data_IF_405725986122
#
_entry.id   IF_405725986122
#
_cell.length_a   1.000
_cell.length_b   1.000
_cell.length_c   1.000
_cell.angle_alpha   90.00
_cell.angle_beta   90.00
_cell.angle_gamma   90.00
#
_symmetry.space_group_name_H-M   'P 1'
#
loop_
_entity.id
_entity.type
_entity.pdbx_description
1 polymer ?
2 polymer ?
3 water ?
#
# COMPACT_ATOMS: atom_id res chain seq x y z
N UNK A 1 -5.76 26.40 41.55
CA UNK A 1 -4.77 25.83 40.63
C UNK A 1 -4.40 24.40 41.02
N UNK A 2 -4.62 23.46 40.09
CA UNK A 2 -4.15 22.09 40.29
C UNK A 2 -3.83 21.46 38.94
N UNK A 3 -3.18 20.30 38.97
CA UNK A 3 -2.68 19.64 37.76
C UNK A 3 -3.27 18.24 37.57
N UNK A 4 -2.87 17.59 36.48
CA UNK A 4 -3.38 16.28 36.13
C UNK A 4 -2.42 15.17 36.54
N UNK A 5 -2.95 13.95 36.62
CA UNK A 5 -2.16 12.79 37.02
C UNK A 5 -2.07 11.79 35.87
N UNK A 6 -0.88 11.20 35.67
CA UNK A 6 -0.60 10.33 34.51
C UNK A 6 -1.32 8.99 34.58
N UNK A 7 -1.59 8.38 33.41
CA UNK A 7 -2.20 7.05 33.35
C UNK A 7 -1.26 5.99 33.92
N UNK A 8 -1.78 4.79 34.18
CA UNK A 8 -0.97 3.73 34.75
C UNK A 8 -1.22 2.39 34.07
N UNK A 9 -0.31 1.44 34.33
CA UNK A 9 -0.36 0.12 33.71
C UNK A 9 -0.40 0.20 32.20
N UNK A 10 0.46 1.05 31.64
CA UNK A 10 0.55 1.24 30.20
C UNK A 10 1.23 0.04 29.54
N UNK A 11 0.48 -0.67 28.70
CA UNK A 11 1.00 -1.86 28.03
C UNK A 11 0.94 -1.69 26.51
N UNK A 12 1.81 -2.41 25.81
CA UNK A 12 1.76 -2.49 24.36
C UNK A 12 1.82 -3.95 23.92
N UNK A 13 0.76 -4.43 23.29
CA UNK A 13 0.69 -5.81 22.84
C UNK A 13 0.70 -5.92 21.33
N UNK A 14 1.46 -6.89 20.81
CA UNK A 14 1.41 -7.21 19.39
C UNK A 14 0.19 -8.08 19.13
N UNK A 15 -0.85 -7.49 18.54
CA UNK A 15 -2.06 -8.23 18.25
C UNK A 15 -2.02 -8.84 16.85
N UNK A 16 -1.30 -8.20 15.94
CA UNK A 16 -1.24 -8.70 14.59
C UNK A 16 -0.03 -8.34 13.77
N UNK A 17 -0.02 -8.78 12.52
CA UNK A 17 1.03 -8.43 11.57
C UNK A 17 1.06 -6.92 11.40
N UNK A 18 2.10 -6.29 11.95
CA UNK A 18 2.24 -4.84 11.98
C UNK A 18 1.05 -4.17 12.68
N UNK A 19 0.46 -4.88 13.64
CA UNK A 19 -0.68 -4.36 14.39
C UNK A 19 -0.45 -4.41 15.89
N UNK A 20 -0.52 -3.24 16.53
CA UNK A 20 -0.31 -3.15 17.97
C UNK A 20 -1.58 -2.69 18.70
N UNK A 21 -1.72 -3.15 19.94
CA UNK A 21 -2.77 -2.63 20.82
C UNK A 21 -2.14 -1.99 22.04
N UNK A 22 -2.48 -0.73 22.26
CA UNK A 22 -1.99 0.02 23.40
C UNK A 22 -3.08 0.06 24.47
N UNK A 23 -2.78 -0.42 25.67
CA UNK A 23 -3.75 -0.37 26.76
C UNK A 23 -3.17 0.34 27.98
N UNK A 24 -4.06 0.96 28.75
CA UNK A 24 -3.69 1.62 29.99
C UNK A 24 -4.93 1.83 30.84
N UNK A 25 -4.76 2.37 32.04
CA UNK A 25 -5.88 2.62 32.93
C UNK A 25 -5.82 4.03 33.50
N UNK A 26 -6.99 4.63 33.76
CA UNK A 26 -7.03 5.97 34.36
C UNK A 26 -6.44 5.97 35.76
N UNK A 27 -5.66 6.99 36.09
CA UNK A 27 -5.05 7.12 37.41
C UNK A 27 -6.12 7.09 38.51
N UNK A 28 -5.90 6.25 39.53
CA UNK A 28 -6.88 6.04 40.61
C UNK A 28 -7.24 7.33 41.37
N UNK A 29 -6.30 8.25 41.50
CA UNK A 29 -6.50 9.44 42.32
C UNK A 29 -7.34 10.52 41.61
N UNK A 30 -7.13 10.68 40.31
CA UNK A 30 -7.81 11.73 39.55
C UNK A 30 -9.33 11.54 39.56
N UNK A 31 -10.06 12.58 39.15
CA UNK A 31 -11.52 12.56 39.14
C UNK A 31 -12.06 11.38 38.34
N UNK A 32 -13.16 10.80 38.83
CA UNK A 32 -13.68 9.57 38.25
C UNK A 32 -14.34 9.80 36.88
N UNK A 33 -15.46 10.51 36.88
CA UNK A 33 -16.27 10.62 35.67
C UNK A 33 -16.24 11.99 34.99
N UNK A 34 -15.09 12.66 35.03
CA UNK A 34 -14.93 13.90 34.28
C UNK A 34 -14.80 13.59 32.80
N UNK A 35 -15.93 13.66 32.10
CA UNK A 35 -16.05 13.12 30.75
C UNK A 35 -15.30 13.92 29.68
N UNK A 36 -14.68 15.03 30.06
CA UNK A 36 -13.95 15.82 29.07
C UNK A 36 -12.46 15.97 29.38
N UNK A 37 -11.91 15.04 30.14
CA UNK A 37 -10.47 14.84 30.15
C UNK A 37 -10.19 13.64 29.25
N UNK A 38 -9.16 13.74 28.44
CA UNK A 38 -8.88 12.68 27.47
C UNK A 38 -7.43 12.22 27.54
N UNK A 39 -7.03 11.42 26.56
CA UNK A 39 -5.66 10.89 26.55
C UNK A 39 -4.95 11.24 25.26
N UNK A 40 -3.74 11.77 25.40
CA UNK A 40 -2.89 12.03 24.24
C UNK A 40 -1.85 10.93 24.11
N UNK A 41 -1.72 10.41 22.89
CA UNK A 41 -0.75 9.39 22.58
C UNK A 41 0.29 9.93 21.60
N UNK A 42 1.56 9.72 21.94
CA UNK A 42 2.67 10.11 21.09
C UNK A 42 3.54 8.91 20.76
N UNK A 43 3.74 8.67 19.47
CA UNK A 43 4.66 7.63 19.03
C UNK A 43 6.03 8.26 18.85
N UNK A 44 7.00 7.78 19.65
CA UNK A 44 8.35 8.34 19.62
C UNK A 44 9.23 7.67 18.58
N UNK A 45 8.97 6.40 18.33
CA UNK A 45 9.73 5.61 17.37
C UNK A 45 8.87 4.45 16.88
N UNK A 46 9.09 3.97 15.64
CA UNK A 46 10.12 4.37 14.66
C UNK A 46 9.86 5.74 14.01
N UNK A 47 8.61 6.03 13.68
CA UNK A 47 8.25 7.34 13.12
C UNK A 47 7.41 8.11 14.13
N UNK A 48 7.69 9.41 14.26
CA UNK A 48 7.02 10.22 15.27
C UNK A 48 5.58 10.56 14.89
N UNK A 49 4.64 10.22 15.76
CA UNK A 49 3.24 10.57 15.52
C UNK A 49 2.57 11.09 16.80
N UNK A 50 1.34 11.58 16.67
CA UNK A 50 0.70 12.35 17.72
C UNK A 50 -0.82 12.42 17.53
N UNK A 51 -1.59 11.87 18.47
CA UNK A 51 -3.05 11.88 18.32
C UNK A 51 -3.80 11.74 19.65
N UNK A 52 -5.07 12.14 19.67
CA UNK A 52 -5.89 12.04 20.87
C UNK A 52 -6.88 10.88 20.81
N UNK A 53 -7.25 10.37 21.98
CA UNK A 53 -8.26 9.33 22.10
C UNK A 53 -8.96 9.47 23.45
N UNK A 54 -10.19 8.97 23.54
CA UNK A 54 -10.97 9.09 24.76
C UNK A 54 -11.16 7.75 25.46
N UNK A 55 -10.70 6.69 24.80
CA UNK A 55 -10.78 5.34 25.36
C UNK A 55 -9.47 5.01 26.07
N UNK A 56 -9.50 4.00 26.93
CA UNK A 56 -8.28 3.57 27.62
C UNK A 56 -7.54 2.52 26.80
N UNK A 57 -7.73 2.55 25.49
CA UNK A 57 -6.96 1.71 24.58
C UNK A 57 -6.91 2.34 23.19
N UNK A 58 -6.02 1.81 22.35
CA UNK A 58 -5.83 2.31 21.00
C UNK A 58 -5.13 1.28 20.13
N UNK A 59 -5.81 0.83 19.09
CA UNK A 59 -5.20 -0.06 18.11
C UNK A 59 -4.50 0.78 17.05
N UNK A 60 -3.34 0.33 16.60
CA UNK A 60 -2.58 1.08 15.62
C UNK A 60 -1.82 0.18 14.64
N UNK A 61 -1.65 0.69 13.42
CA UNK A 61 -0.91 0.00 12.38
C UNK A 61 0.45 0.64 12.16
N UNK A 62 1.51 -0.15 12.32
CA UNK A 62 2.87 0.32 12.09
C UNK A 62 3.84 -0.84 11.95
N UNK A 63 4.95 -0.61 11.25
CA UNK A 63 6.00 -1.61 11.15
C UNK A 63 6.59 -1.88 12.54
N UNK A 64 7.13 -3.07 12.74
CA UNK A 64 7.60 -3.46 14.07
C UNK A 64 9.03 -4.01 14.07
N UNK A 65 9.65 -4.09 12.90
CA UNK A 65 10.99 -4.67 12.81
C UNK A 65 12.06 -3.73 13.35
N UNK A 66 11.72 -2.46 13.50
CA UNK A 66 12.65 -1.46 14.01
C UNK A 66 12.42 -1.17 15.49
N UNK A 67 11.57 -1.98 16.12
CA UNK A 67 11.16 -1.72 17.50
C UNK A 67 10.02 -0.73 17.54
N UNK A 68 9.53 -0.40 18.73
CA UNK A 68 8.39 0.48 18.86
C UNK A 68 8.39 1.21 20.20
N UNK A 69 8.10 2.50 20.19
CA UNK A 69 8.10 3.27 21.44
C UNK A 69 6.92 4.23 21.52
N UNK A 70 6.16 4.13 22.60
CA UNK A 70 4.99 4.99 22.74
C UNK A 70 4.87 5.60 24.13
N UNK A 71 4.32 6.81 24.15
CA UNK A 71 4.00 7.49 25.40
C UNK A 71 2.54 7.90 25.40
N UNK A 72 1.94 7.95 26.58
CA UNK A 72 0.55 8.36 26.72
C UNK A 72 0.41 9.24 27.96
N UNK A 73 -0.39 10.28 27.87
CA UNK A 73 -0.63 11.15 29.02
C UNK A 73 -2.07 11.63 29.10
N UNK A 74 -2.45 12.16 30.25
CA UNK A 74 -3.79 12.69 30.46
C UNK A 74 -3.82 14.18 30.12
N UNK A 75 -4.83 14.59 29.36
CA UNK A 75 -4.94 15.98 28.94
C UNK A 75 -6.32 16.58 29.14
N UNK A 76 -6.36 17.90 29.27
CA UNK A 76 -7.60 18.64 29.34
C UNK A 76 -7.44 19.91 28.52
N UNK A 77 -8.07 19.96 27.35
CA UNK A 77 -7.92 21.15 26.52
C UNK A 77 -9.12 22.09 26.56
N UNK A 78 -8.94 23.14 27.36
CA UNK A 78 -9.66 24.39 27.19
C UNK A 78 -9.18 24.99 25.87
N UNK A 79 -9.86 26.01 25.36
CA UNK A 79 -9.39 26.65 24.13
C UNK A 79 -8.57 27.90 24.44
N UNK A 80 -8.14 28.02 25.69
CA UNK A 80 -7.15 29.00 26.09
C UNK A 80 -5.92 28.28 26.63
N UNK A 81 -6.15 27.12 27.23
CA UNK A 81 -5.08 26.34 27.84
C UNK A 81 -5.07 24.89 27.39
N UNK A 82 -3.92 24.24 27.52
CA UNK A 82 -3.85 22.80 27.45
C UNK A 82 -3.23 22.30 28.75
N UNK A 83 -3.95 21.44 29.45
CA UNK A 83 -3.46 20.87 30.70
C UNK A 83 -2.96 19.46 30.43
N UNK A 84 -1.79 19.12 30.97
CA UNK A 84 -1.19 17.82 30.68
C UNK A 84 -0.45 17.23 31.87
N UNK A 85 -0.59 15.93 32.05
CA UNK A 85 0.17 15.21 33.06
C UNK A 85 1.53 14.83 32.50
N UNK A 86 2.37 14.24 33.33
CA UNK A 86 3.64 13.69 32.85
C UNK A 86 3.34 12.48 31.97
N UNK A 87 4.28 12.13 31.11
CA UNK A 87 4.09 10.99 30.22
C UNK A 87 4.26 9.66 30.97
N UNK A 88 3.45 8.69 30.61
CA UNK A 88 3.73 7.29 30.93
C UNK A 88 4.23 6.66 29.65
N UNK A 89 5.23 5.79 29.74
CA UNK A 89 5.84 5.26 28.52
C UNK A 89 5.90 3.74 28.50
N UNK A 90 6.00 3.19 27.29
CA UNK A 90 6.16 1.75 27.11
C UNK A 90 6.84 1.47 25.77
N UNK A 91 7.53 0.34 25.71
CA UNK A 91 8.29 -0.02 24.52
C UNK A 91 8.15 -1.49 24.13
N UNK A 92 8.32 -1.74 22.84
CA UNK A 92 8.54 -3.06 22.28
C UNK A 92 9.95 -3.10 21.71
N UNK A 93 10.80 -3.94 22.29
CA UNK A 93 12.19 -4.01 21.87
C UNK A 93 12.32 -4.50 20.44
N UNK A 94 13.28 -3.95 19.73
CA UNK A 94 13.59 -4.39 18.37
C UNK A 94 13.90 -5.88 18.39
N UNK A 95 13.24 -6.66 17.52
CA UNK A 95 13.35 -8.12 17.49
C UNK A 95 14.80 -8.59 17.41
N UNK A 96 15.13 -9.66 18.15
CA UNK A 96 16.50 -10.17 18.25
C UNK A 96 17.06 -10.58 16.89
N UNK A 97 18.35 -10.34 16.68
CA UNK A 97 18.98 -10.70 15.42
C UNK A 97 20.25 -9.91 15.13
N UNK A 98 21.30 -10.63 14.74
CA UNK A 98 22.58 -10.03 14.37
C UNK A 98 22.43 -9.08 13.17
N UNK A 99 23.39 -8.15 13.01
CA UNK A 99 23.29 -7.16 11.92
C UNK A 99 23.43 -7.77 10.53
N UNK A 100 22.74 -7.18 9.56
CA UNK A 100 22.89 -7.55 8.17
C UNK A 100 22.23 -8.86 7.76
N UNK A 101 21.64 -9.55 8.74
CA UNK A 101 20.94 -10.80 8.47
C UNK A 101 19.57 -10.52 7.87
N UNK A 102 19.10 -9.30 8.07
CA UNK A 102 17.78 -8.89 7.58
C UNK A 102 17.76 -8.78 6.05
N UNK A 103 16.58 -9.02 5.49
CA UNK A 103 16.34 -8.91 4.05
C UNK A 103 16.43 -7.45 3.61
N UNK A 104 16.95 -7.23 2.39
CA UNK A 104 17.05 -5.88 1.86
C UNK A 104 16.31 -5.73 0.52
N UNK A 105 15.89 -4.50 0.23
CA UNK A 105 15.25 -4.15 -1.04
C UNK A 105 13.97 -4.93 -1.35
N UNK A 106 13.03 -4.92 -0.41
CA UNK A 106 11.74 -5.58 -0.62
C UNK A 106 10.90 -4.80 -1.64
N UNK A 107 10.39 -5.51 -2.64
CA UNK A 107 9.59 -4.90 -3.69
C UNK A 107 8.31 -5.69 -3.92
N UNK A 108 7.17 -5.01 -3.98
CA UNK A 108 5.89 -5.68 -4.13
C UNK A 108 4.99 -5.08 -5.21
N UNK A 109 4.34 -5.95 -5.96
CA UNK A 109 3.50 -5.56 -7.10
C UNK A 109 2.17 -6.31 -7.11
N UNK A 110 1.06 -5.58 -7.08
CA UNK A 110 -0.25 -6.20 -7.21
C UNK A 110 -0.80 -6.00 -8.62
N UNK A 111 -1.60 -6.95 -9.08
CA UNK A 111 -2.16 -6.87 -10.42
C UNK A 111 -3.57 -7.46 -10.48
N UNK A 112 -4.48 -6.80 -11.19
CA UNK A 112 -5.86 -7.26 -11.26
C UNK A 112 -6.09 -8.11 -12.50
N UNK A 113 -6.65 -9.30 -12.31
CA UNK A 113 -6.96 -10.21 -13.40
C UNK A 113 -8.36 -10.78 -13.22
N UNK A 114 -8.83 -11.54 -14.21
CA UNK A 114 -10.13 -12.22 -14.07
C UNK A 114 -9.97 -13.74 -13.92
N UNK A 115 -10.93 -14.32 -13.19
CA UNK A 115 -11.21 -15.75 -13.05
C UNK A 115 -10.66 -16.69 -14.14
N UNK A 116 -11.63 -17.26 -14.85
CA UNK A 116 -11.49 -17.97 -16.10
C UNK A 116 -12.88 -17.95 -16.77
N UNK A 117 -13.66 -19.00 -16.57
CA UNK A 117 -15.00 -19.13 -17.14
C UNK A 117 -16.09 -18.86 -16.08
N UNK A 118 -17.33 -19.14 -16.45
CA UNK A 118 -18.52 -18.85 -15.63
C UNK A 118 -18.54 -19.47 -14.23
N UNK A 119 -17.52 -19.21 -13.42
CA UNK A 119 -17.61 -19.53 -12.01
C UNK A 119 -18.33 -18.36 -11.33
N UNK A 120 -17.78 -17.17 -11.52
CA UNK A 120 -18.41 -15.88 -11.21
C UNK A 120 -17.64 -14.84 -12.03
N UNK A 121 -18.30 -13.81 -12.51
CA UNK A 121 -17.61 -12.81 -13.33
C UNK A 121 -17.01 -11.69 -12.48
N UNK A 122 -15.85 -11.96 -11.90
CA UNK A 122 -15.24 -11.00 -10.98
C UNK A 122 -13.72 -10.91 -11.15
N UNK A 123 -13.06 -10.33 -10.16
CA UNK A 123 -11.63 -10.05 -10.29
C UNK A 123 -10.80 -10.60 -9.12
N UNK A 124 -9.65 -11.16 -9.47
CA UNK A 124 -8.66 -11.58 -8.49
C UNK A 124 -7.47 -10.61 -8.50
N UNK A 125 -6.92 -10.35 -7.33
CA UNK A 125 -5.67 -9.60 -7.24
C UNK A 125 -4.52 -10.59 -7.05
N UNK A 126 -3.44 -10.40 -7.79
CA UNK A 126 -2.26 -11.24 -7.65
C UNK A 126 -1.14 -10.42 -7.04
N UNK A 127 -0.38 -11.02 -6.13
CA UNK A 127 0.70 -10.33 -5.45
C UNK A 127 2.06 -10.96 -5.73
N UNK A 128 2.99 -10.15 -6.24
CA UNK A 128 4.33 -10.62 -6.58
C UNK A 128 5.38 -9.85 -5.80
N UNK A 129 6.25 -10.56 -5.09
CA UNK A 129 7.27 -9.90 -4.30
C UNK A 129 8.68 -10.38 -4.64
N UNK A 130 9.65 -9.47 -4.54
CA UNK A 130 11.05 -9.79 -4.79
C UNK A 130 11.95 -9.12 -3.77
N UNK A 131 13.14 -9.68 -3.54
CA UNK A 131 14.10 -9.09 -2.61
C UNK A 131 15.50 -9.70 -2.74
N UNK A 132 16.45 -9.10 -2.05
CA UNK A 132 17.81 -9.62 -1.99
C UNK A 132 18.06 -10.25 -0.63
N UNK A 133 18.89 -11.29 -0.61
CA UNK A 133 19.28 -11.94 0.64
C UNK A 133 20.12 -10.99 1.48
N UNK A 134 20.02 -11.10 2.80
CA UNK A 134 20.87 -10.33 3.69
C UNK A 134 22.34 -10.52 3.34
N UNK A 135 23.11 -9.44 3.41
CA UNK A 135 24.49 -9.45 2.95
C UNK A 135 25.36 -10.45 3.72
N UNK A 136 25.44 -10.28 5.04
CA UNK A 136 26.14 -11.26 5.86
C UNK A 136 25.13 -12.15 6.58
N UNK A 137 24.31 -12.84 5.78
CA UNK A 137 23.36 -13.81 6.30
C UNK A 137 23.87 -15.22 6.03
N UNK A 138 24.10 -16.00 7.10
CA UNK A 138 24.70 -17.33 7.02
C UNK A 138 24.00 -18.28 6.03
N UNK A 139 24.57 -18.37 4.82
CA UNK A 139 24.32 -19.40 3.77
C UNK A 139 23.28 -20.55 4.02
N UNK A 140 22.66 -20.58 5.19
CA UNK A 140 21.79 -21.67 5.62
C UNK A 140 20.35 -21.17 5.79
N UNK A 141 20.24 -19.90 6.15
CA UNK A 141 18.95 -19.26 6.41
C UNK A 141 17.90 -19.47 5.34
N UNK A 142 16.67 -19.76 5.76
CA UNK A 142 15.55 -19.73 4.84
C UNK A 142 14.63 -18.59 5.23
N UNK A 143 14.09 -17.92 4.21
CA UNK A 143 13.22 -16.77 4.40
C UNK A 143 11.75 -17.15 4.17
N UNK A 144 10.87 -16.56 4.95
CA UNK A 144 9.44 -16.83 4.87
C UNK A 144 8.64 -15.53 4.90
N UNK A 145 7.66 -15.44 4.00
CA UNK A 145 6.87 -14.23 3.82
C UNK A 145 5.39 -14.44 4.17
N UNK A 146 4.86 -13.49 4.92
CA UNK A 146 3.45 -13.41 5.25
C UNK A 146 2.91 -12.06 4.80
N UNK A 147 1.63 -11.99 4.51
CA UNK A 147 0.99 -10.71 4.30
C UNK A 147 -0.32 -10.64 5.06
N UNK A 148 -0.74 -9.42 5.37
CA UNK A 148 -2.03 -9.17 5.98
C UNK A 148 -2.74 -8.02 5.26
N UNK A 149 -3.96 -8.29 4.82
CA UNK A 149 -4.87 -7.26 4.35
C UNK A 149 -6.16 -7.35 5.14
N UNK A 150 -6.52 -6.26 5.81
CA UNK A 150 -7.67 -6.24 6.68
C UNK A 150 -7.57 -7.26 7.79
N UNK A 151 -8.52 -8.20 7.82
CA UNK A 151 -8.53 -9.25 8.83
C UNK A 151 -7.72 -10.47 8.38
N UNK A 152 -7.43 -10.53 7.09
CA UNK A 152 -6.85 -11.75 6.51
C UNK A 152 -5.33 -11.77 6.52
N UNK A 153 -4.78 -12.89 6.95
CA UNK A 153 -3.34 -13.10 7.01
C UNK A 153 -2.97 -14.43 6.35
N UNK A 154 -1.96 -14.41 5.48
CA UNK A 154 -1.54 -15.63 4.79
C UNK A 154 -0.03 -15.74 4.63
N UNK A 155 0.44 -16.97 4.50
CA UNK A 155 1.85 -17.25 4.17
C UNK A 155 1.96 -17.74 2.73
N UNK A 156 3.04 -17.34 2.05
CA UNK A 156 3.28 -17.77 0.67
C UNK A 156 3.76 -19.21 0.59
N UNK A 157 3.55 -19.84 -0.57
CA UNK A 157 3.98 -21.22 -0.78
C UNK A 157 4.68 -21.41 -2.13
N UNK A 158 4.47 -20.46 -3.03
CA UNK A 158 5.12 -20.52 -4.35
C UNK A 158 6.30 -19.56 -4.42
N UNK A 159 7.47 -20.06 -4.03
CA UNK A 159 8.67 -19.24 -3.97
C UNK A 159 9.57 -19.42 -5.19
N UNK A 160 10.35 -18.38 -5.48
CA UNK A 160 11.46 -18.49 -6.41
C UNK A 160 12.76 -18.38 -5.63
N UNK A 161 13.66 -19.34 -5.82
CA UNK A 161 14.88 -19.40 -5.04
C UNK A 161 16.10 -19.01 -5.87
N UNK A 162 17.24 -18.85 -5.22
CA UNK A 162 18.48 -18.52 -5.91
C UNK A 162 19.23 -19.78 -6.34
N UNK A 163 20.55 -19.76 -6.18
CA UNK A 163 21.38 -20.90 -6.55
C UNK A 163 21.78 -21.71 -5.32
N UNK A 164 21.65 -21.10 -4.15
CA UNK A 164 22.00 -21.79 -2.92
C UNK A 164 20.71 -22.11 -2.15
N UNK A 165 19.59 -22.12 -2.87
CA UNK A 165 18.34 -22.62 -2.35
C UNK A 165 17.49 -21.67 -1.51
N UNK A 166 17.89 -20.41 -1.44
CA UNK A 166 17.20 -19.45 -0.58
C UNK A 166 16.10 -18.67 -1.32
N UNK A 167 14.93 -18.56 -0.69
CA UNK A 167 13.81 -17.82 -1.25
C UNK A 167 14.12 -16.34 -1.43
N UNK A 168 13.97 -15.84 -2.66
CA UNK A 168 14.23 -14.44 -2.95
C UNK A 168 13.03 -13.77 -3.60
N UNK A 169 11.97 -14.54 -3.81
CA UNK A 169 10.75 -14.03 -4.43
C UNK A 169 9.53 -14.84 -4.02
N UNK A 170 8.36 -14.23 -4.15
CA UNK A 170 7.11 -14.87 -3.79
C UNK A 170 5.99 -14.57 -4.78
N UNK A 171 5.12 -15.55 -5.00
CA UNK A 171 4.02 -15.40 -5.95
C UNK A 171 2.69 -15.88 -5.38
N UNK A 172 1.76 -14.94 -5.22
CA UNK A 172 0.38 -15.18 -4.84
C UNK A 172 -0.52 -15.03 -6.06
N UNK A 173 -0.97 -16.14 -6.65
CA UNK A 173 -1.88 -16.04 -7.80
C UNK A 173 -3.25 -15.51 -7.37
N UNK A 174 -3.70 -15.93 -6.19
CA UNK A 174 -4.98 -15.49 -5.65
C UNK A 174 -4.79 -15.02 -4.22
N UNK A 175 -5.41 -13.89 -3.88
CA UNK A 175 -5.18 -13.25 -2.58
C UNK A 175 -6.46 -12.68 -1.99
N UNK A 176 -6.36 -12.18 -0.77
CA UNK A 176 -7.51 -11.59 -0.07
C UNK A 176 -7.58 -10.08 -0.24
N UNK A 177 -6.71 -9.53 -1.09
CA UNK A 177 -6.66 -8.09 -1.33
C UNK A 177 -7.85 -7.63 -2.18
N UNK A 178 -8.50 -6.55 -1.74
CA UNK A 178 -9.61 -5.96 -2.47
C UNK A 178 -9.13 -5.22 -3.71
N UNK A 179 -9.81 -5.42 -4.83
CA UNK A 179 -9.42 -4.83 -6.09
C UNK A 179 -9.62 -3.31 -6.11
N UNK A 180 -10.62 -2.83 -5.39
CA UNK A 180 -10.85 -1.40 -5.25
C UNK A 180 -10.36 -0.87 -3.90
N UNK A 181 -9.45 -1.61 -3.27
CA UNK A 181 -9.03 -1.34 -1.90
C UNK A 181 -8.42 0.03 -1.61
N UNK A 182 -8.67 0.56 -0.42
CA UNK A 182 -8.02 1.78 0.05
C UNK A 182 -7.02 1.45 1.14
N UNK A 183 -7.17 0.28 1.75
CA UNK A 183 -6.46 -0.09 2.97
C UNK A 183 -4.97 -0.38 2.70
N UNK A 184 -4.22 -0.59 3.78
CA UNK A 184 -2.79 -0.82 3.69
C UNK A 184 -2.44 -2.30 3.71
N UNK A 185 -1.68 -2.73 2.72
CA UNK A 185 -1.16 -4.08 2.69
C UNK A 185 0.07 -4.18 3.58
N UNK A 186 0.06 -5.10 4.53
CA UNK A 186 1.21 -5.28 5.40
C UNK A 186 1.98 -6.53 4.99
N UNK A 187 3.29 -6.40 4.81
CA UNK A 187 4.10 -7.56 4.44
C UNK A 187 5.22 -7.79 5.44
N UNK A 188 5.28 -9.01 6.00
CA UNK A 188 6.34 -9.38 6.91
C UNK A 188 7.17 -10.51 6.32
N UNK A 189 8.48 -10.41 6.43
CA UNK A 189 9.36 -11.52 6.05
C UNK A 189 10.34 -11.79 7.18
N UNK A 190 10.20 -12.95 7.82
CA UNK A 190 11.21 -13.34 8.81
C UNK A 190 11.97 -14.54 8.29
N UNK A 191 12.92 -15.05 9.07
CA UNK A 191 13.75 -16.14 8.59
C UNK A 191 14.35 -16.97 9.70
N UNK A 192 14.93 -18.11 9.34
CA UNK A 192 15.52 -18.98 10.35
C UNK A 192 16.79 -19.68 9.88
N UNK A 193 17.67 -19.97 10.84
CA UNK A 193 18.91 -20.68 10.59
C UNK A 193 19.30 -21.50 11.81
N UNK A 194 20.32 -22.33 11.64
CA UNK A 194 20.84 -23.14 12.75
C UNK A 194 21.81 -22.31 13.60
N UNK A 195 22.66 -21.53 12.93
CA UNK A 195 23.61 -20.66 13.63
C UNK A 195 22.92 -19.41 14.18
N UNK A 196 23.20 -18.28 13.55
CA UNK A 196 22.71 -16.98 13.99
C UNK A 196 21.19 -16.86 13.92
N UNK A 197 20.65 -15.87 14.64
CA UNK A 197 19.25 -15.54 14.57
C UNK A 197 19.03 -14.44 13.53
N UNK A 198 17.88 -14.44 12.87
CA UNK A 198 17.66 -13.54 11.75
C UNK A 198 16.71 -12.39 12.08
N UNK A 199 17.13 -11.18 11.71
CA UNK A 199 16.29 -10.00 11.87
C UNK A 199 15.11 -10.04 10.92
N UNK A 200 13.89 -10.02 11.45
CA UNK A 200 12.71 -9.92 10.59
C UNK A 200 12.63 -8.55 9.94
N UNK A 201 11.98 -8.48 8.78
CA UNK A 201 11.79 -7.21 8.09
C UNK A 201 10.30 -7.07 7.78
N UNK A 202 9.79 -5.85 7.73
CA UNK A 202 8.38 -5.66 7.37
C UNK A 202 8.12 -4.28 6.77
N UNK A 203 7.09 -4.21 5.92
CA UNK A 203 6.75 -2.98 5.23
C UNK A 203 5.25 -2.77 5.08
N UNK A 204 4.86 -1.51 4.97
CA UNK A 204 3.48 -1.13 4.72
C UNK A 204 3.35 -0.50 3.34
N UNK A 205 2.51 -1.10 2.50
CA UNK A 205 2.28 -0.59 1.16
C UNK A 205 0.87 -0.07 1.00
N UNK A 206 0.73 1.17 0.53
CA UNK A 206 -0.56 1.65 0.08
C UNK A 206 -0.80 1.09 -1.31
N UNK A 207 -2.00 0.53 -1.53
CA UNK A 207 -2.29 -0.18 -2.78
C UNK A 207 -2.05 0.68 -4.02
N UNK A 208 -2.41 1.95 -3.97
CA UNK A 208 -2.27 2.83 -5.12
C UNK A 208 -0.81 3.03 -5.51
N UNK A 209 0.10 2.72 -4.57
CA UNK A 209 1.52 2.88 -4.82
C UNK A 209 2.14 1.64 -5.45
N UNK A 210 1.43 0.51 -5.40
CA UNK A 210 1.98 -0.74 -5.92
C UNK A 210 1.05 -1.48 -6.87
N UNK A 211 -0.13 -0.93 -7.12
CA UNK A 211 -1.06 -1.56 -8.06
C UNK A 211 -0.57 -1.37 -9.48
N UNK A 212 -0.16 -2.46 -10.12
CA UNK A 212 0.27 -2.40 -11.50
C UNK A 212 -0.93 -2.45 -12.44
N UNK A 213 -1.43 -1.26 -12.78
CA UNK A 213 -2.57 -1.12 -13.68
C UNK A 213 -2.25 -1.74 -15.04
N UNK A 214 -3.18 -2.53 -15.56
CA UNK A 214 -2.97 -3.24 -16.81
C UNK A 214 -3.14 -2.32 -18.02
N UNK A 215 -2.50 -2.68 -19.15
CA UNK A 215 -2.58 -1.82 -20.33
C UNK A 215 -3.93 -1.91 -21.04
N UNK A 216 -4.37 -0.82 -21.69
CA UNK A 216 -5.58 -0.84 -22.50
C UNK A 216 -5.49 -1.89 -23.60
N UNK A 217 -6.58 -2.60 -23.87
CA UNK A 217 -6.55 -3.64 -24.88
C UNK A 217 -7.42 -3.30 -26.07
N UNK A 218 -7.18 -4.01 -27.18
CA UNK A 218 -7.87 -3.78 -28.44
C UNK A 218 -7.81 -2.32 -28.89
N UNK A 219 -6.60 -1.75 -28.86
CA UNK A 219 -6.38 -0.44 -29.43
C UNK A 219 -6.53 -0.55 -30.94
N UNK A 220 -7.53 0.16 -31.46
CA UNK A 220 -7.86 0.16 -32.88
C UNK A 220 -7.67 1.57 -33.42
N UNK A 221 -7.03 1.68 -34.58
CA UNK A 221 -6.85 2.97 -35.20
C UNK A 221 -7.08 2.88 -36.70
N UNK A 222 -7.82 3.84 -37.24
CA UNK A 222 -7.98 3.91 -38.68
C UNK A 222 -7.99 5.34 -39.20
N UNK A 223 -7.37 5.52 -40.36
CA UNK A 223 -7.41 6.78 -41.08
C UNK A 223 -8.27 6.64 -42.33
N UNK A 224 -9.31 7.46 -42.41
CA UNK A 224 -10.14 7.54 -43.60
C UNK A 224 -9.98 8.94 -44.19
N UNK A 225 -9.16 9.02 -45.23
CA UNK A 225 -8.82 10.30 -45.84
C UNK A 225 -8.09 11.19 -44.84
N UNK A 226 -8.76 12.24 -44.40
CA UNK A 226 -8.18 13.20 -43.47
C UNK A 226 -8.61 12.91 -42.03
N UNK A 227 -9.51 11.94 -41.87
CA UNK A 227 -10.10 11.66 -40.56
C UNK A 227 -9.36 10.56 -39.81
N UNK A 228 -8.95 10.85 -38.59
CA UNK A 228 -8.29 9.86 -37.74
C UNK A 228 -9.19 9.41 -36.59
N UNK A 229 -9.39 8.11 -36.47
CA UNK A 229 -10.22 7.57 -35.39
C UNK A 229 -9.49 6.49 -34.60
N UNK A 230 -9.36 6.73 -33.30
CA UNK A 230 -8.74 5.78 -32.39
C UNK A 230 -9.73 5.34 -31.33
N UNK A 231 -9.91 4.03 -31.18
CA UNK A 231 -10.74 3.49 -30.11
C UNK A 231 -9.91 2.54 -29.26
N UNK A 232 -10.32 2.35 -28.01
CA UNK A 232 -9.66 1.38 -27.14
C UNK A 232 -10.57 1.04 -25.98
N UNK A 233 -10.43 -0.18 -25.46
CA UNK A 233 -11.26 -0.61 -24.35
C UNK A 233 -10.60 -0.29 -23.02
N UNK A 234 -11.43 -0.06 -22.01
CA UNK A 234 -10.95 0.14 -20.64
C UNK A 234 -10.17 -1.10 -20.19
N UNK A 235 -9.05 -0.88 -19.50
CA UNK A 235 -8.19 -1.99 -19.07
C UNK A 235 -8.86 -2.96 -18.12
N UNK A 236 -8.24 -4.11 -17.90
CA UNK A 236 -8.76 -5.11 -16.97
C UNK A 236 -8.58 -4.61 -15.54
N UNK A 237 -9.69 -4.20 -14.93
CA UNK A 237 -9.67 -3.63 -13.59
C UNK A 237 -11.08 -3.64 -13.00
N UNK A 238 -11.16 -3.53 -11.67
CA UNK A 238 -12.47 -3.47 -11.02
C UNK A 238 -13.04 -2.06 -11.13
N UNK A 239 -12.17 -1.07 -11.19
CA UNK A 239 -12.58 0.32 -11.38
C UNK A 239 -13.33 0.48 -12.70
N UNK A 240 -14.49 1.14 -12.66
CA UNK A 240 -15.34 1.27 -13.86
C UNK A 240 -14.85 2.27 -14.91
N UNK A 241 -15.53 2.26 -16.05
CA UNK A 241 -15.22 3.04 -17.23
C UNK A 241 -14.86 4.51 -16.98
N UNK A 242 -15.54 5.13 -16.03
CA UNK A 242 -15.41 6.57 -15.79
C UNK A 242 -14.30 6.93 -14.82
N UNK A 243 -13.46 5.97 -14.48
CA UNK A 243 -12.44 6.18 -13.47
C UNK A 243 -11.02 6.22 -14.02
N UNK A 244 -10.90 6.28 -15.33
CA UNK A 244 -9.57 6.22 -15.94
C UNK A 244 -9.16 7.49 -16.67
N UNK A 245 -7.93 7.93 -16.39
CA UNK A 245 -7.25 8.91 -17.22
C UNK A 245 -6.50 8.16 -18.31
N UNK A 246 -6.56 8.67 -19.54
CA UNK A 246 -5.84 8.07 -20.66
C UNK A 246 -4.88 9.04 -21.31
N UNK A 247 -3.72 8.53 -21.69
CA UNK A 247 -2.82 9.26 -22.56
C UNK A 247 -2.67 8.50 -23.86
N UNK A 248 -3.04 9.17 -24.94
CA UNK A 248 -2.90 8.62 -26.29
C UNK A 248 -1.70 9.24 -26.98
N UNK A 249 -0.71 8.39 -27.27
CA UNK A 249 0.50 8.83 -27.95
C UNK A 249 0.44 8.49 -29.43
N UNK A 250 0.48 9.55 -30.24
CA UNK A 250 0.48 9.46 -31.68
C UNK A 250 1.84 9.89 -32.22
N UNK A 251 2.63 8.92 -32.68
CA UNK A 251 3.99 9.19 -33.11
C UNK A 251 4.12 9.13 -34.63
N UNK A 252 4.55 10.24 -35.21
CA UNK A 252 4.84 10.31 -36.63
C UNK A 252 6.18 9.66 -36.92
N UNK A 253 6.15 8.49 -37.54
CA UNK A 253 7.37 7.71 -37.79
C UNK A 253 8.32 8.42 -38.77
N UNK A 254 7.78 9.33 -39.56
CA UNK A 254 8.57 10.04 -40.56
C UNK A 254 9.47 11.11 -39.94
N UNK A 255 8.88 12.05 -39.23
CA UNK A 255 9.63 13.19 -38.70
C UNK A 255 9.70 13.23 -37.18
N UNK A 256 9.21 12.19 -36.52
CA UNK A 256 9.34 12.06 -35.08
C UNK A 256 8.37 12.90 -34.26
N UNK A 257 7.50 13.65 -34.93
CA UNK A 257 6.53 14.50 -34.23
C UNK A 257 5.65 13.68 -33.29
N UNK A 258 5.51 14.17 -32.06
CA UNK A 258 4.89 13.39 -31.01
C UNK A 258 3.67 14.10 -30.43
N UNK A 259 2.48 13.66 -30.84
CA UNK A 259 1.24 14.26 -30.36
C UNK A 259 0.65 13.45 -29.21
N UNK A 260 0.50 14.08 -28.05
CA UNK A 260 -0.05 13.36 -26.90
C UNK A 260 -1.36 13.96 -26.40
N UNK A 261 -2.41 13.15 -26.39
CA UNK A 261 -3.71 13.61 -25.91
C UNK A 261 -4.04 13.04 -24.53
N UNK A 262 -4.37 13.92 -23.59
CA UNK A 262 -4.86 13.50 -22.29
C UNK A 262 -6.38 13.57 -22.26
N UNK A 263 -7.05 12.45 -21.99
CA UNK A 263 -8.50 12.46 -21.99
C UNK A 263 -9.10 11.35 -21.12
N UNK A 264 -10.34 11.57 -20.67
CA UNK A 264 -11.02 10.60 -19.81
C UNK A 264 -12.03 9.76 -20.60
N UNK A 265 -11.94 9.83 -21.92
CA UNK A 265 -12.90 9.16 -22.78
C UNK A 265 -12.29 7.84 -23.30
N UNK A 266 -12.97 7.18 -24.23
CA UNK A 266 -12.48 5.91 -24.76
C UNK A 266 -12.29 5.91 -26.26
N UNK A 267 -12.47 7.08 -26.87
CA UNK A 267 -12.24 7.23 -28.30
C UNK A 267 -11.80 8.65 -28.63
N UNK A 268 -10.92 8.77 -29.61
CA UNK A 268 -10.42 10.05 -30.07
C UNK A 268 -10.60 10.17 -31.57
N UNK A 269 -11.41 11.15 -31.98
CA UNK A 269 -11.64 11.41 -33.39
C UNK A 269 -11.12 12.81 -33.72
N UNK A 270 -10.21 12.90 -34.68
CA UNK A 270 -9.66 14.21 -35.05
C UNK A 270 -9.14 14.24 -36.47
N UNK A 271 -8.33 15.26 -36.76
CA UNK A 271 -7.77 15.43 -38.09
C UNK A 271 -6.28 15.09 -38.09
N UNK A 272 -5.82 14.47 -39.17
CA UNK A 272 -4.42 14.08 -39.29
C UNK A 272 -3.98 14.13 -40.75
N UNK A 273 -2.68 14.00 -40.99
CA UNK A 273 -2.14 14.04 -42.35
C UNK A 273 -2.24 12.68 -43.04
N UNK A 274 -2.65 12.68 -44.30
CA UNK A 274 -2.79 11.45 -45.08
C UNK A 274 -1.49 10.69 -45.22
N UNK A 275 -0.42 11.42 -45.52
CA UNK A 275 0.75 10.86 -46.17
C UNK A 275 1.90 10.47 -45.23
N UNK A 276 1.61 10.38 -43.94
CA UNK A 276 2.62 9.92 -42.98
C UNK A 276 2.20 8.61 -42.34
N UNK A 277 3.17 7.76 -42.04
CA UNK A 277 2.89 6.58 -41.22
C UNK A 277 3.00 6.93 -39.74
N UNK A 278 1.96 6.60 -39.00
CA UNK A 278 1.90 6.84 -37.57
C UNK A 278 1.89 5.53 -36.81
N UNK A 279 2.48 5.54 -35.62
CA UNK A 279 2.24 4.45 -34.68
C UNK A 279 1.56 5.05 -33.45
N UNK A 280 0.50 4.38 -32.98
CA UNK A 280 -0.19 4.85 -31.81
C UNK A 280 -0.05 3.85 -30.67
N UNK A 281 0.01 4.41 -29.46
CA UNK A 281 0.00 3.66 -28.22
C UNK A 281 -0.92 4.38 -27.23
N UNK A 282 -1.42 3.66 -26.25
CA UNK A 282 -2.27 4.27 -25.23
C UNK A 282 -1.89 3.73 -23.85
N UNK A 283 -1.90 4.60 -22.85
CA UNK A 283 -1.74 4.11 -21.48
C UNK A 283 -2.77 4.73 -20.55
N UNK A 284 -2.99 4.08 -19.41
CA UNK A 284 -4.08 4.46 -18.50
C UNK A 284 -3.62 4.56 -17.05
N UNK A 285 -4.33 5.41 -16.29
CA UNK A 285 -4.12 5.51 -14.85
C UNK A 285 -5.48 5.68 -14.18
N UNK A 286 -5.55 5.45 -12.87
CA UNK A 286 -6.81 5.65 -12.16
C UNK A 286 -6.98 7.11 -11.78
N UNK A 287 -8.12 7.69 -12.13
CA UNK A 287 -8.43 9.08 -11.84
C UNK A 287 -8.37 9.39 -10.34
N UNK A 288 -8.11 10.66 -10.02
CA UNK A 288 -8.01 11.08 -8.63
C UNK A 288 -9.39 11.18 -7.97
N UNK A 289 -10.43 11.13 -8.80
CA UNK A 289 -11.80 11.11 -8.29
C UNK A 289 -12.14 9.77 -7.67
N UNK A 290 -11.38 8.74 -8.06
CA UNK A 290 -11.66 7.38 -7.61
C UNK A 290 -10.63 6.86 -6.61
N UNK A 291 -9.40 7.38 -6.69
CA UNK A 291 -8.34 6.98 -5.77
C UNK A 291 -7.16 7.95 -5.87
N UNK A 292 -6.40 8.07 -4.78
CA UNK A 292 -5.21 8.93 -4.76
C UNK A 292 -4.23 8.48 -5.84
N UNK A 293 -3.50 9.44 -6.39
CA UNK A 293 -2.58 9.23 -7.52
C UNK A 293 -1.75 7.96 -7.40
N UNK A 294 -1.72 7.17 -8.47
CA UNK A 294 -0.97 5.94 -8.50
C UNK A 294 -0.04 5.83 -9.70
N UNK A 295 0.12 4.62 -10.23
CA UNK A 295 1.06 4.37 -11.30
C UNK A 295 0.40 4.35 -12.68
N UNK A 296 1.18 4.71 -13.69
CA UNK A 296 0.74 4.57 -15.07
C UNK A 296 0.90 3.13 -15.51
N UNK A 297 -0.03 2.66 -16.34
CA UNK A 297 0.11 1.35 -16.96
C UNK A 297 1.23 1.39 -17.99
N UNK A 298 1.67 0.22 -18.44
CA UNK A 298 2.57 0.14 -19.58
C UNK A 298 1.85 0.70 -20.81
N UNK A 299 2.60 1.01 -21.85
CA UNK A 299 1.97 1.41 -23.10
C UNK A 299 1.41 0.18 -23.80
N UNK A 300 0.27 0.35 -24.47
CA UNK A 300 -0.26 -0.70 -25.33
C UNK A 300 0.78 -1.00 -26.40
N UNK A 301 0.90 -2.27 -26.79
CA UNK A 301 1.87 -2.62 -27.81
C UNK A 301 1.45 -1.93 -29.11
N UNK A 302 2.37 -1.13 -29.69
CA UNK A 302 2.08 -0.14 -30.73
C UNK A 302 1.36 -0.68 -31.96
N UNK A 303 0.42 0.10 -32.50
CA UNK A 303 -0.19 -0.28 -33.77
C UNK A 303 0.09 0.78 -34.82
N UNK A 304 0.10 0.39 -36.09
CA UNK A 304 0.49 1.30 -37.16
C UNK A 304 -0.68 1.66 -38.08
N UNK A 305 -0.64 2.87 -38.63
CA UNK A 305 -1.75 3.37 -39.43
C UNK A 305 -1.28 4.53 -40.31
N UNK A 306 -1.85 4.63 -41.52
CA UNK A 306 -1.37 5.61 -42.48
C UNK A 306 -0.33 4.97 -43.36
N UNK A 307 -0.19 5.45 -44.60
CA UNK A 307 0.64 4.79 -45.61
C UNK A 307 0.15 3.34 -45.70
N UNK A 308 -1.15 3.18 -45.91
CA UNK A 308 -1.74 1.87 -46.10
C UNK A 308 -1.31 1.35 -47.47
N UNK A 309 -1.23 2.26 -48.41
CA UNK A 309 -0.83 1.91 -49.77
C UNK A 309 0.61 1.41 -49.81
N UNK B 1 -12.92 -1.36 22.10
CA UNK B 1 -14.15 -1.49 21.33
C UNK B 1 -14.60 -0.14 20.78
N UNK B 2 -14.94 -0.12 19.50
CA UNK B 2 -15.42 1.08 18.80
C UNK B 2 -14.39 2.20 18.71
N UNK B 3 -13.18 1.85 18.28
CA UNK B 3 -12.22 2.86 17.83
C UNK B 3 -11.66 2.40 16.49
N UNK B 4 -11.15 3.34 15.71
CA UNK B 4 -10.59 3.02 14.40
C UNK B 4 -9.11 2.69 14.50
N UNK B 5 -8.53 2.23 13.40
CA UNK B 5 -7.10 1.97 13.36
C UNK B 5 -6.32 3.25 13.10
N UNK B 6 -5.34 3.52 13.95
CA UNK B 6 -4.46 4.66 13.71
C UNK B 6 -3.33 4.26 12.78
N UNK B 7 -3.40 4.75 11.54
CA UNK B 7 -2.29 4.60 10.61
C UNK B 7 -1.21 5.60 10.96
N UNK B 8 -0.15 5.07 11.59
CA UNK B 8 0.91 5.86 12.19
C UNK B 8 1.74 6.63 11.17
N UNK B 9 2.27 5.92 10.18
CA UNK B 9 3.17 6.50 9.19
C UNK B 9 2.48 7.56 8.34
N UNK B 10 1.16 7.52 8.28
CA UNK B 10 0.41 8.43 7.43
C UNK B 10 -0.38 9.46 8.23
N UNK B 11 -0.24 9.40 9.55
CA UNK B 11 -0.93 10.30 10.47
C UNK B 11 -2.43 10.30 10.22
N UNK B 12 -2.98 9.15 9.89
CA UNK B 12 -4.40 9.11 9.52
C UNK B 12 -5.18 8.08 10.31
N UNK B 13 -6.50 8.07 10.10
CA UNK B 13 -7.36 7.05 10.68
C UNK B 13 -7.85 6.11 9.58
N UNK B 14 -8.25 4.92 9.96
CA UNK B 14 -8.88 4.02 9.02
C UNK B 14 -9.97 3.19 9.70
N UNK B 15 -11.10 3.06 9.04
CA UNK B 15 -12.25 2.37 9.60
C UNK B 15 -12.64 1.14 8.78
N UNK B 16 -13.20 1.36 7.59
CA UNK B 16 -13.80 0.23 6.86
C UNK B 16 -13.73 0.37 5.33
N UNK B 17 -14.31 -0.61 4.64
CA UNK B 17 -14.31 -0.66 3.19
C UNK B 17 -15.66 -1.14 2.65
N UNK B 18 -16.71 -0.39 3.00
CA UNK B 18 -18.11 -0.73 2.68
C UNK B 18 -18.39 -1.14 1.25
#
# INVERSE_FOLDING_TARGET
>A
KISLLPPVNFTIKVTGLAQVLLQWKPNPDQEQRNVNLEYQVKINAPKEDDYETRITESKAVTILHKGFSASVRTILQNDHSLLASSWASAELHAPPGSPGTSIVNLTCTTNTTEDNYSRLRSYQVSLHCTWLVGTDAPEDTQYFLYYRYGSWTEECQEYSKDTLGRNIACWFPRTFILSKGRDWLAVLVNGSSKHSAIRPFDQLFALHAIDQINPPLNVTAEIEGTRLSIQWEKPVSAFPIHCFDYEVKIHNTRNGYLQIEKLMTNAFISIIDDLSKYDVQVRAAVSSMCREAGLWSEWSQPIYVGFSR
>B
VDECWRIIASHTWFCAEE
#
